data_IF_487488526728
#
_entry.id   IF_487488526728
#
_cell.length_a   1.000
_cell.length_b   1.000
_cell.length_c   1.000
_cell.angle_alpha   90.00
_cell.angle_beta   90.00
_cell.angle_gamma   90.00
#
_symmetry.space_group_name_H-M   'P 1'
#
loop_
_entity.id
_entity.type
_entity.pdbx_description
1 polymer ?
#
# COMPACT_ATOMS: atom_id res chain seq x y z
N UNK A 1 -15.00 -1.15 21.26
CA UNK A 1 -13.42 -0.49 21.16
C UNK A 1 -13.13 0.84 21.36
N UNK A 2 -12.53 1.29 22.06
CA UNK A 2 -12.12 2.82 22.20
C UNK A 2 -11.85 3.46 21.36
N UNK A 3 -12.15 4.51 20.49
CA UNK A 3 -11.90 5.57 19.37
C UNK A 3 -10.77 5.98 20.23
N UNK A 4 -9.94 6.79 19.00
CA UNK A 4 -9.21 7.48 19.66
C UNK A 4 -9.32 8.42 18.69
N UNK A 5 -8.94 10.01 18.84
CA UNK A 5 -9.34 11.33 18.35
C UNK A 5 -8.31 11.58 17.01
N UNK A 6 -7.00 11.01 16.73
CA UNK A 6 -6.03 10.90 15.69
C UNK A 6 -6.64 10.53 14.47
N UNK A 7 -6.40 11.43 13.86
CA UNK A 7 -6.98 10.98 12.13
C UNK A 7 -6.05 11.24 11.21
N UNK A 8 -6.22 10.48 9.64
CA UNK A 8 -5.33 10.98 8.96
C UNK A 8 -6.16 11.27 7.53
N UNK A 9 -5.77 12.13 6.83
CA UNK A 9 -6.87 12.39 5.96
C UNK A 9 -5.70 12.45 4.54
N UNK A 10 -6.85 12.49 3.42
CA UNK A 10 -5.53 13.09 2.08
C UNK A 10 -5.54 14.15 2.21
N UNK A 11 -4.24 14.67 1.68
CA UNK A 11 -3.03 16.27 1.67
C UNK A 11 -2.69 16.35 0.32
N UNK A 12 -3.79 17.51 -0.25
CA UNK A 12 -3.43 17.68 -1.85
C UNK A 12 -1.98 17.97 -1.71
N UNK A 13 -1.06 18.47 -0.53
CA UNK A 13 -0.30 19.22 -0.74
C UNK A 13 1.10 18.52 -0.90
N UNK A 14 0.75 16.60 -0.76
CA UNK A 14 1.37 15.67 -1.19
C UNK A 14 1.89 15.30 -2.38
N UNK A 15 2.51 16.32 -2.90
CA UNK A 15 3.50 16.13 -4.55
C UNK A 15 4.85 14.85 -4.27
N UNK A 16 4.67 14.09 -5.66
CA UNK A 16 6.35 13.68 -5.83
C UNK A 16 6.44 14.53 -7.22
N UNK A 17 7.50 14.33 -7.77
CA UNK A 17 8.27 14.73 -9.55
C UNK A 17 7.94 13.71 -10.01
N UNK A 18 7.61 13.04 -11.26
CA UNK A 18 6.88 12.19 -12.03
C UNK A 18 7.16 12.55 -13.27
N UNK A 19 7.75 11.60 -13.94
CA UNK A 19 7.39 11.96 -15.83
C UNK A 19 5.98 12.23 -16.57
N UNK A 20 6.72 12.70 -16.87
CA UNK A 20 5.05 13.06 -18.22
C UNK A 20 5.22 13.00 -19.17
N UNK A 21 4.03 11.90 -19.84
CA UNK A 21 4.62 11.20 -21.45
C UNK A 21 3.35 12.00 -22.38
N UNK A 22 4.59 12.90 -22.90
CA UNK A 22 3.50 13.74 -23.94
C UNK A 22 3.02 12.55 -24.68
N UNK A 23 2.29 12.27 -25.67
CA UNK A 23 2.12 10.93 -26.28
C UNK A 23 2.67 10.65 -27.53
N UNK A 24 3.94 9.91 -27.13
CA UNK A 24 4.59 9.98 -28.62
C UNK A 24 3.85 8.86 -29.05
N UNK A 25 2.95 8.07 -28.74
CA UNK A 25 2.42 6.87 -29.08
C UNK A 25 1.28 7.06 -29.95
N UNK A 26 0.53 7.98 -30.45
CA UNK A 26 -0.42 7.57 -31.23
C UNK A 26 0.02 7.79 -32.65
N UNK A 27 -0.27 6.44 -32.77
CA UNK A 27 0.51 5.36 -34.24
C UNK A 27 0.42 6.00 -35.77
N UNK A 28 -0.67 7.82 -35.77
CA UNK A 28 -0.91 8.20 -36.87
C UNK A 28 -0.56 9.80 -36.60
N UNK A 29 -0.08 10.22 -35.49
CA UNK A 29 0.11 11.70 -35.44
C UNK A 29 1.50 12.41 -36.25
N UNK A 30 1.68 12.80 -37.22
CA UNK A 30 2.56 13.14 -38.20
C UNK A 30 3.54 14.72 -37.14
N UNK A 31 4.85 14.68 -37.07
CA UNK A 31 5.29 15.10 -35.71
C UNK A 31 5.00 15.26 -34.65
N UNK A 32 5.07 14.41 -33.81
CA UNK A 32 4.10 14.37 -32.08
C UNK A 32 4.67 15.51 -31.29
N UNK A 33 3.60 15.83 -30.49
CA UNK A 33 3.68 17.11 -29.63
C UNK A 33 4.75 17.14 -28.83
N UNK A 34 4.95 16.04 -28.56
CA UNK A 34 6.38 16.10 -27.64
C UNK A 34 7.95 16.43 -28.22
N UNK A 35 8.14 16.24 -29.90
CA UNK A 35 9.12 16.48 -30.58
C UNK A 35 8.98 17.87 -31.13
N UNK A 36 7.62 18.17 -31.15
CA UNK A 36 7.33 19.98 -31.71
C UNK A 36 8.03 20.83 -30.01
N UNK A 37 7.62 20.02 -29.16
CA UNK A 37 7.81 21.07 -27.52
C UNK A 37 9.85 21.18 -27.72
N UNK A 38 10.33 19.97 -27.89
CA UNK A 38 11.78 19.96 -27.99
C UNK A 38 12.41 21.02 -29.12
N UNK A 39 12.06 20.96 -30.17
CA UNK A 39 11.86 22.00 -31.36
C UNK A 39 11.57 23.53 -30.40
N UNK A 40 10.38 23.89 -30.11
CA UNK A 40 10.21 24.90 -29.32
C UNK A 40 11.23 25.68 -28.36
N UNK A 41 11.76 24.44 -27.73
CA UNK A 41 12.51 24.79 -26.52
C UNK A 41 14.22 24.89 -27.01
N UNK A 42 14.57 24.50 -28.43
CA UNK A 42 15.57 23.96 -29.34
C UNK A 42 15.98 25.36 -29.86
N UNK A 43 15.08 26.40 -30.34
CA UNK A 43 14.66 27.79 -30.70
C UNK A 43 15.13 28.62 -30.10
N UNK A 44 15.00 28.60 -29.01
CA UNK A 44 14.83 29.84 -27.87
C UNK A 44 16.55 30.28 -27.71
N UNK A 45 16.87 31.34 -27.51
CA UNK A 45 18.15 32.14 -27.40
C UNK A 45 18.50 31.74 -25.89
N UNK A 46 19.86 31.66 -26.06
CA UNK A 46 20.50 31.25 -24.05
C UNK A 46 20.34 31.75 -22.99
N UNK A 47 20.02 33.23 -23.66
CA UNK A 47 19.41 34.14 -22.66
C UNK A 47 17.81 33.49 -22.41
N UNK A 48 17.09 33.58 -23.24
CA UNK A 48 15.78 32.64 -22.74
C UNK A 48 15.59 31.36 -21.97
N UNK A 49 16.50 30.72 -22.26
CA UNK A 49 16.74 29.44 -21.67
C UNK A 49 17.10 29.44 -20.33
N UNK A 50 18.24 29.86 -20.34
CA UNK A 50 18.37 30.70 -18.70
C UNK A 50 17.16 31.49 -17.94
N UNK A 51 16.93 32.39 -18.70
CA UNK A 51 15.50 33.00 -17.68
C UNK A 51 14.28 32.10 -17.38
N UNK A 52 13.83 31.28 -18.44
CA UNK A 52 12.91 30.32 -18.44
C UNK A 52 13.17 29.19 -16.84
N UNK A 53 14.59 28.74 -17.66
CA UNK A 53 15.09 27.57 -16.06
C UNK A 53 15.24 28.54 -14.66
N UNK A 54 15.73 29.04 -14.73
CA UNK A 54 15.28 29.95 -13.09
C UNK A 54 14.26 29.97 -12.83
N UNK A 55 13.28 30.59 -13.54
CA UNK A 55 11.84 30.57 -13.35
C UNK A 55 11.53 29.13 -12.26
N UNK A 56 11.65 28.27 -13.42
CA UNK A 56 11.20 26.58 -13.10
C UNK A 56 12.29 26.47 -11.97
N UNK A 57 13.45 26.52 -11.56
CA UNK A 57 13.83 26.24 -10.64
C UNK A 57 13.42 27.38 -9.30
N UNK A 58 13.04 27.96 -9.11
CA UNK A 58 12.55 29.30 -8.38
C UNK A 58 10.89 28.36 -8.23
N UNK A 59 10.40 27.94 -8.67
CA UNK A 59 8.93 26.99 -8.09
C UNK A 59 8.86 25.97 -7.79
N UNK A 60 10.17 25.12 -7.92
CA UNK A 60 9.87 23.75 -8.18
C UNK A 60 11.25 23.18 -7.62
N UNK A 61 12.59 23.78 -7.31
CA UNK A 61 13.88 22.73 -6.74
C UNK A 61 13.33 23.07 -5.33
N UNK A 62 13.16 23.95 -4.68
CA UNK A 62 12.88 23.87 -3.04
C UNK A 62 12.32 22.86 -2.68
N UNK A 63 10.92 22.33 -3.29
CA UNK A 63 9.97 21.71 -3.21
C UNK A 63 9.55 20.31 -3.00
N UNK A 64 11.01 19.88 -4.23
CA UNK A 64 11.62 18.14 -4.16
C UNK A 64 12.80 17.81 -3.96
N UNK A 65 12.99 16.60 -3.93
CA UNK A 65 13.95 16.35 -4.01
C UNK A 65 14.83 15.68 -5.00
N UNK A 66 15.89 16.07 -5.61
CA UNK A 66 16.75 16.12 -6.40
C UNK A 66 15.92 16.65 -7.78
N UNK A 67 15.58 17.55 -7.93
CA UNK A 67 14.42 17.83 -8.62
C UNK A 67 15.17 17.79 -10.59
N UNK A 68 16.44 18.75 -10.37
CA UNK A 68 17.42 19.13 -11.34
C UNK A 68 17.95 17.55 -11.71
N UNK A 69 18.42 16.70 -10.85
CA UNK A 69 18.85 14.87 -11.55
C UNK A 69 17.47 14.26 -12.05
N UNK A 70 16.22 14.76 -11.70
CA UNK A 70 15.24 14.07 -12.25
C UNK A 70 14.98 14.81 -13.79
N UNK A 71 15.32 16.17 -14.00
CA UNK A 71 15.57 16.75 -15.03
C UNK A 71 16.72 15.86 -16.11
N UNK A 72 17.54 15.68 -15.66
CA UNK A 72 19.02 15.27 -16.58
C UNK A 72 18.00 13.89 -16.77
N UNK A 73 17.87 13.28 -15.83
CA UNK A 73 17.50 11.72 -16.80
C UNK A 73 16.22 11.98 -17.40
N UNK A 74 14.96 12.97 -17.61
CA UNK A 74 13.95 13.02 -18.16
C UNK A 74 14.61 13.67 -19.71
N UNK A 75 15.79 14.45 -19.90
CA UNK A 75 16.25 14.73 -20.79
C UNK A 75 17.13 13.35 -21.39
N UNK A 76 17.50 12.79 -20.88
CA UNK A 76 18.57 11.32 -21.72
C UNK A 76 17.14 10.70 -22.10
N UNK A 77 15.89 10.33 -21.60
CA UNK A 77 15.08 9.50 -21.96
C UNK A 77 14.66 10.22 -23.32
N UNK A 78 14.66 11.57 -23.60
CA UNK A 78 13.68 12.25 -24.69
C UNK A 78 15.45 12.29 -25.90
N UNK A 79 16.53 12.14 -25.42
CA UNK A 79 17.44 12.28 -26.26
C UNK A 79 17.64 10.65 -27.12
N UNK A 80 17.17 9.74 -26.15
CA UNK A 80 16.98 8.68 -27.03
C UNK A 80 15.99 8.34 -28.09
N UNK A 81 14.78 9.13 -27.49
CA UNK A 81 14.02 8.93 -28.32
C UNK A 81 13.62 10.50 -29.59
N UNK A 82 13.93 11.56 -29.49
CA UNK A 82 14.08 12.40 -30.39
C UNK A 82 14.89 12.17 -31.62
N UNK A 83 14.54 12.62 -32.68
CA UNK A 83 15.32 12.95 -33.98
C UNK A 83 16.35 14.19 -33.91
N UNK A 84 15.99 14.73 -33.15
CA UNK A 84 16.79 16.36 -33.40
C UNK A 84 18.50 15.87 -32.89
N UNK A 85 19.37 16.85 -33.42
CA UNK A 85 20.56 16.81 -32.81
C UNK A 85 20.52 17.65 -31.79
N UNK A 86 21.09 17.12 -30.38
CA UNK A 86 20.65 17.88 -29.38
C UNK A 86 22.37 18.10 -28.96
N UNK A 87 23.58 17.49 -29.46
CA UNK A 87 24.91 17.05 -28.72
C UNK A 87 25.21 18.87 -28.66
N UNK A 88 25.06 19.59 -29.01
CA UNK A 88 25.33 21.19 -28.91
C UNK A 88 24.62 22.03 -27.92
N UNK A 89 23.63 21.55 -27.10
CA UNK A 89 22.91 21.83 -26.04
C UNK A 89 24.05 22.19 -24.89
N UNK A 90 23.32 23.73 -23.90
CA UNK A 90 23.56 23.57 -22.82
C UNK A 90 22.89 22.72 -22.11
N UNK A 91 24.09 22.59 -20.73
CA UNK A 91 23.20 21.73 -19.65
C UNK A 91 21.71 22.61 -18.88
N UNK A 92 21.91 23.83 -19.07
CA UNK A 92 20.74 24.20 -18.98
C UNK A 92 19.12 24.06 -19.85
N UNK A 93 19.71 23.97 -21.09
CA UNK A 93 18.71 23.70 -22.09
C UNK A 93 18.44 22.29 -21.97
N UNK A 94 19.25 21.53 -21.97
CA UNK A 94 19.01 19.71 -21.77
C UNK A 94 17.87 20.03 -20.18
N UNK A 95 18.80 20.82 -19.19
CA UNK A 95 17.77 20.37 -17.72
C UNK A 95 16.45 21.11 -18.06
N UNK A 96 16.05 22.07 -18.95
CA UNK A 96 14.78 23.17 -19.39
C UNK A 96 13.96 21.90 -20.19
N UNK A 97 14.47 21.16 -20.95
CA UNK A 97 13.86 20.16 -21.66
C UNK A 97 13.58 19.04 -21.07
N UNK A 98 14.24 18.58 -20.04
CA UNK A 98 13.68 17.84 -19.19
C UNK A 98 12.46 18.11 -18.31
N UNK A 99 12.78 19.17 -17.66
CA UNK A 99 11.62 19.69 -16.95
C UNK A 99 10.35 19.94 -17.79
N UNK A 100 10.01 19.97 -19.15
CA UNK A 100 9.18 20.03 -19.86
C UNK A 100 8.64 18.48 -19.87
N UNK A 101 9.27 17.46 -19.47
CA UNK A 101 8.52 16.34 -20.07
C UNK A 101 8.55 15.74 -17.95
N UNK A 102 8.68 16.60 -17.04
CA UNK A 102 8.26 16.16 -15.70
C UNK A 102 7.01 16.68 -15.66
N UNK A 103 6.24 16.28 -14.45
CA UNK A 103 5.30 17.37 -13.77
C UNK A 103 4.95 17.07 -12.04
N UNK A 104 4.54 17.24 -11.49
CA UNK A 104 4.56 17.43 -9.75
C UNK A 104 2.76 16.54 -9.86
N UNK A 105 3.15 15.58 -9.18
CA UNK A 105 1.90 14.36 -9.40
C UNK A 105 1.67 14.35 -7.65
N UNK A 106 -0.03 14.83 -7.33
CA UNK A 106 -0.33 14.53 -5.93
C UNK A 106 -0.79 13.17 -5.93
N UNK A 107 -0.10 12.64 -4.82
CA UNK A 107 -0.82 10.87 -4.73
C UNK A 107 -1.39 10.46 -4.01
N UNK A 108 -1.59 11.60 -3.11
CA UNK A 108 -2.91 11.48 -1.83
C UNK A 108 -4.13 12.68 -1.78
N UNK A 109 -4.43 12.78 -2.99
CA UNK A 109 -5.10 13.88 -3.41
C UNK A 109 -6.80 13.50 -2.90
N UNK A 110 -7.18 12.16 -3.25
CA UNK A 110 -8.33 11.58 -3.13
C UNK A 110 -8.38 11.35 -1.80
N UNK A 111 -7.72 10.24 -1.49
CA UNK A 111 -8.42 9.82 0.13
C UNK A 111 -7.00 8.45 0.52
N UNK A 112 -6.67 8.14 1.44
CA UNK A 112 -5.79 7.91 2.45
C UNK A 112 -6.91 6.56 2.53
N UNK A 113 -6.46 5.27 2.78
CA UNK A 113 -7.43 4.51 3.20
C UNK A 113 -6.90 3.08 3.41
N UNK A 114 -7.57 1.79 4.24
CA UNK A 114 -7.05 0.49 4.32
C UNK A 114 -5.84 0.52 4.80
N UNK A 115 -5.59 0.52 6.09
CA UNK A 115 -4.44 0.61 6.71
C UNK A 115 -3.87 -0.69 6.95
N UNK A 116 -2.72 -1.22 6.68
CA UNK A 116 -1.99 -2.20 7.67
C UNK A 116 -0.64 -1.93 8.31
N UNK A 117 -0.73 -2.54 9.83
CA UNK A 117 -0.13 -2.07 10.89
C UNK A 117 1.37 -3.44 11.15
N UNK A 118 2.37 -3.59 11.09
CA UNK A 118 3.28 -4.07 11.60
C UNK A 118 4.59 -3.57 12.22
N UNK A 119 5.15 -4.23 13.29
CA UNK A 119 6.27 -4.38 13.69
C UNK A 119 7.40 -3.51 12.98
N UNK A 120 7.79 -2.66 12.91
CA UNK A 120 9.39 -1.95 12.09
C UNK A 120 10.27 -2.74 12.65
N UNK A 121 11.44 -2.96 12.04
CA UNK A 121 12.21 -4.15 11.65
C UNK A 121 13.45 -3.29 13.14
N UNK A 122 13.73 -1.76 12.82
CA UNK A 122 14.53 -1.42 13.98
C UNK A 122 13.63 -1.07 15.10
N UNK A 123 13.64 -1.83 16.59
CA UNK A 123 13.31 -1.46 17.51
C UNK A 123 14.50 -1.21 18.59
N UNK A 124 15.62 -0.38 17.99
CA UNK A 124 16.53 0.03 19.30
C UNK A 124 15.83 1.13 19.92
N UNK A 125 16.35 1.50 20.75
CA UNK A 125 15.99 2.59 22.09
C UNK A 125 14.39 2.58 21.80
N UNK A 126 14.07 0.96 22.27
CA UNK A 126 12.61 1.08 22.60
C UNK A 126 12.47 0.27 23.83
N UNK A 127 11.95 0.84 24.79
CA UNK A 127 11.72 0.35 26.48
C UNK A 127 9.84 0.03 27.32
N UNK A 128 9.92 -0.36 28.05
CA UNK A 128 8.53 -0.58 28.58
C UNK A 128 7.87 -1.35 27.76
N UNK A 129 8.27 -2.06 26.96
CA UNK A 129 7.22 -3.04 26.02
C UNK A 129 6.38 -1.87 24.84
N UNK A 130 6.89 -1.12 24.56
CA UNK A 130 6.51 -0.54 23.55
C UNK A 130 6.72 -1.00 22.23
N UNK A 131 6.38 -0.16 21.39
CA UNK A 131 6.62 -0.79 19.92
C UNK A 131 6.57 -0.19 18.70
N UNK A 132 7.86 0.20 18.16
CA UNK A 132 8.20 0.75 17.00
C UNK A 132 7.07 0.54 16.02
N UNK A 133 6.58 0.76 14.85
CA UNK A 133 5.60 0.35 13.86
C UNK A 133 5.87 0.73 12.43
N UNK A 134 5.40 0.36 11.66
CA UNK A 134 5.62 0.72 10.18
C UNK A 134 4.08 0.30 9.93
N UNK A 135 3.38 1.76 9.60
CA UNK A 135 1.85 1.48 8.86
C UNK A 135 1.62 1.00 7.08
N UNK A 136 1.36 0.83 6.23
CA UNK A 136 0.96 0.65 5.00
C UNK A 136 -0.46 1.72 4.76
N UNK A 137 -0.58 2.62 3.90
CA UNK A 137 -1.97 3.21 3.51
C UNK A 137 -2.26 3.07 1.85
N UNK A 138 -3.28 2.68 1.52
CA UNK A 138 -3.98 2.74 0.43
C UNK A 138 -3.75 4.71 -0.25
N UNK A 139 -2.77 5.36 -0.91
CA UNK A 139 -3.05 6.39 -0.99
C UNK A 139 -3.79 6.76 -2.63
N UNK A 140 -5.07 7.26 -2.62
CA UNK A 140 -5.51 7.07 -3.83
C UNK A 140 -5.11 9.11 -4.66
N UNK A 141 -4.12 9.19 -5.38
CA UNK A 141 -3.69 10.47 -6.37
C UNK A 141 -4.73 11.07 -6.86
N UNK A 142 -4.38 11.75 -7.84
CA UNK A 142 -4.64 12.40 -9.42
C UNK A 142 -4.98 11.09 -10.36
N UNK A 143 -6.50 10.94 -11.08
CA UNK A 143 -6.67 10.45 -12.17
C UNK A 143 -6.99 9.19 -11.11
N UNK A 144 -7.01 8.92 -9.99
CA UNK A 144 -7.88 7.53 -9.46
C UNK A 144 -6.71 6.58 -9.08
N UNK A 145 -5.45 6.95 -9.30
CA UNK A 145 -4.25 5.58 -9.67
C UNK A 145 -4.49 5.72 -7.60
N UNK A 146 -4.14 4.13 -7.39
CA UNK A 146 -3.81 4.01 -6.06
C UNK A 146 -2.29 3.11 -6.11
N UNK A 147 -2.08 4.04 -4.55
CA UNK A 147 -0.39 3.52 -4.70
C UNK A 147 -0.21 3.31 -2.49
N UNK A 148 1.05 2.19 -2.91
CA UNK A 148 1.28 2.48 -1.28
C UNK A 148 2.30 3.42 -0.53
N UNK A 149 1.52 3.75 0.53
CA UNK A 149 2.34 5.02 1.23
C UNK A 149 2.34 4.79 2.23
N UNK A 150 3.43 5.07 3.50
CA UNK A 150 3.57 4.46 4.78
C UNK A 150 3.47 5.71 5.88
N UNK A 151 3.64 5.56 6.81
CA UNK A 151 3.41 5.99 8.00
C UNK A 151 4.43 5.65 9.43
N UNK A 152 4.84 6.09 10.17
CA UNK A 152 5.55 5.20 10.74
C UNK A 152 4.95 6.15 12.59
N UNK A 153 5.02 5.27 13.45
CA UNK A 153 4.81 5.51 14.63
C UNK A 153 5.41 4.46 15.66
N UNK A 154 5.01 5.08 17.68
CA UNK A 154 5.23 4.33 18.40
C UNK A 154 4.08 3.94 18.91
N UNK A 155 3.80 2.87 19.82
CA UNK A 155 3.00 2.01 20.45
C UNK A 155 2.60 1.88 21.51
N UNK A 156 2.21 2.10 22.48
CA UNK A 156 2.36 1.64 23.87
C UNK A 156 1.40 0.50 24.81
N UNK A 157 2.17 -0.62 25.47
CA UNK A 157 1.22 -1.48 26.06
C UNK A 157 -0.23 -0.97 27.02
N UNK A 158 -0.49 0.82 27.20
CA UNK A 158 -1.78 1.24 28.16
C UNK A 158 -2.70 1.58 26.74
N UNK A 159 -2.47 1.01 25.09
CA UNK A 159 -3.34 1.88 24.29
C UNK A 159 -3.03 3.31 24.08
N UNK A 160 -1.54 3.38 24.18
CA UNK A 160 -1.82 5.47 23.56
C UNK A 160 -0.84 4.18 22.25
N UNK A 161 -0.64 5.77 21.34
CA UNK A 161 0.19 5.70 19.95
C UNK A 161 0.49 7.15 19.87
N UNK A 162 1.52 7.17 19.10
CA UNK A 162 2.23 8.70 18.79
C UNK A 162 2.48 8.28 16.99
N UNK A 163 2.17 8.87 15.89
CA UNK A 163 2.42 8.94 14.89
C UNK A 163 3.97 9.85 14.69
N UNK A 164 4.98 9.57 13.90
CA UNK A 164 5.68 10.32 13.67
C UNK A 164 5.65 11.47 13.14
N UNK A 165 6.13 12.80 12.68
CA UNK A 165 6.05 13.93 11.80
C UNK A 165 6.20 13.31 10.35
N UNK A 166 5.03 13.51 9.63
CA UNK A 166 5.40 13.74 8.02
C UNK A 166 6.09 14.71 7.81
N UNK A 167 7.45 14.57 6.89
CA UNK A 167 8.05 15.56 6.32
C UNK A 167 7.62 16.24 5.02
N UNK A 168 7.87 17.20 4.40
CA UNK A 168 6.80 17.69 3.04
C UNK A 168 7.47 16.85 1.70
N UNK A 169 8.32 16.50 1.51
CA UNK A 169 9.10 15.84 0.70
C UNK A 169 8.49 14.99 0.57
N UNK A 170 8.12 14.25 -0.36
CA UNK A 170 8.12 12.86 -1.12
C UNK A 170 8.54 12.53 -1.90
N UNK A 171 9.37 11.04 -1.90
CA UNK A 171 9.86 10.20 -2.82
C UNK A 171 8.93 9.19 -3.84
N UNK A 172 9.03 8.86 -4.84
CA UNK A 172 8.71 7.66 -5.21
C UNK A 172 9.78 6.23 -5.17
N UNK A 173 9.61 4.91 -5.02
CA UNK A 173 10.39 4.44 -5.29
C UNK A 173 10.93 4.21 -6.69
N UNK A 174 12.68 3.61 -6.53
CA UNK A 174 13.35 3.29 -8.05
C UNK A 174 13.50 2.17 -8.52
N UNK A 175 13.14 1.73 -9.67
CA UNK A 175 12.97 0.22 -9.77
C UNK A 175 14.61 -0.12 -10.22
N UNK A 176 15.15 -1.33 -10.24
CA UNK A 176 16.65 -1.32 -10.27
C UNK A 176 16.64 -1.88 -11.85
N UNK A 177 15.80 -2.17 -12.31
CA UNK A 177 15.86 -2.88 -13.84
C UNK A 177 14.26 -2.28 -14.75
N UNK A 178 15.09 -0.86 -15.57
CA UNK A 178 14.21 -0.71 -16.12
C UNK A 178 13.45 -2.32 -17.29
N UNK A 179 13.90 -2.54 -17.74
CA UNK A 179 13.49 -3.32 -18.77
C UNK A 179 12.24 -4.86 -18.14
N UNK A 180 11.97 -4.63 -17.17
CA UNK A 180 11.20 -5.63 -15.90
C UNK A 180 10.00 -5.10 -15.92
N UNK A 181 9.39 -3.80 -16.40
CA UNK A 181 8.44 -3.08 -16.43
C UNK A 181 6.97 -3.52 -17.34
N UNK A 182 7.43 -4.29 -18.25
CA UNK A 182 6.42 -5.46 -18.78
C UNK A 182 6.60 -6.63 -18.37
N UNK A 183 7.28 -7.24 -17.54
CA UNK A 183 7.63 -8.50 -16.71
C UNK A 183 6.54 -9.10 -16.11
N UNK A 184 5.93 -10.50 -16.22
CA UNK A 184 5.02 -11.66 -15.43
C UNK A 184 5.79 -12.02 -14.48
N UNK A 185 7.37 -11.36 -14.34
CA UNK A 185 8.19 -12.47 -12.98
C UNK A 185 8.21 -10.88 -12.01
N UNK A 186 8.28 -11.04 -10.97
CA UNK A 186 9.43 -10.22 -9.84
C UNK A 186 10.18 -8.94 -10.34
N UNK A 187 9.50 -7.83 -9.71
CA UNK A 187 10.37 -6.46 -9.65
C UNK A 187 10.84 -5.97 -8.27
N UNK A 188 11.95 -5.37 -8.70
CA UNK A 188 12.81 -5.20 -7.40
C UNK A 188 12.81 -3.23 -7.33
N UNK A 189 11.99 -2.69 -6.25
CA UNK A 189 12.19 -1.51 -5.86
C UNK A 189 13.15 -1.05 -4.70
N UNK A 190 13.67 -0.13 -4.73
CA UNK A 190 14.44 0.55 -3.46
C UNK A 190 13.70 1.78 -3.23
N UNK A 191 13.85 2.34 -1.93
CA UNK A 191 13.74 3.99 -1.31
C UNK A 191 14.89 4.46 -1.55
N UNK A 192 14.69 5.42 -1.97
CA UNK A 192 16.06 6.60 -2.04
C UNK A 192 16.38 6.55 -0.67
N UNK A 193 18.00 6.93 -0.66
CA UNK A 193 18.34 6.32 0.93
C UNK A 193 18.74 7.15 1.67
N UNK A 194 18.31 8.90 1.18
CA UNK A 194 18.16 10.08 1.85
C UNK A 194 16.35 10.02 2.50
N UNK A 195 15.92 8.96 2.11
CA UNK A 195 14.09 9.27 2.13
C UNK A 195 13.52 8.95 3.15
N UNK A 196 12.87 9.09 4.05
CA UNK A 196 12.40 8.40 5.44
C UNK A 196 11.19 7.84 4.86
N UNK A 197 10.59 6.64 5.73
CA UNK A 197 10.09 5.69 4.86
C UNK A 197 8.43 6.39 5.05
N UNK A 198 8.07 7.39 5.75
CA UNK A 198 6.62 8.36 6.03
C UNK A 198 7.06 9.08 4.69
N UNK A 199 8.24 9.19 4.00
CA UNK A 199 8.05 10.06 2.43
C UNK A 199 7.87 9.22 1.46
N UNK A 200 8.48 7.61 1.46
CA UNK A 200 8.16 6.95 0.68
C UNK A 200 6.96 6.63 0.16
N UNK A 201 6.66 6.56 -1.20
CA UNK A 201 5.38 5.94 -1.95
C UNK A 201 6.04 4.76 -3.14
N UNK A 202 5.24 3.73 -3.24
CA UNK A 202 5.28 3.05 -4.43
C UNK A 202 3.88 3.05 -5.39
N UNK A 203 4.51 3.41 -6.24
CA UNK A 203 3.59 3.63 -7.60
C UNK A 203 3.11 2.12 -8.35
N UNK A 204 2.53 2.08 -9.10
CA UNK A 204 2.30 1.20 -9.79
C UNK A 204 3.72 0.81 -10.92
N UNK A 205 4.39 -0.22 -10.82
CA UNK A 205 5.91 -0.71 -11.56
C UNK A 205 5.07 -1.36 -12.61
N UNK A 206 4.39 -2.32 -12.85
CA UNK A 206 3.90 -3.72 -13.52
C UNK A 206 2.72 -2.83 -14.40
N UNK A 207 2.76 -3.75 -15.87
CA UNK A 207 1.11 -3.73 -16.46
C UNK A 207 -0.04 -3.49 -15.65
N UNK A 208 0.24 -5.15 -15.18
CA UNK A 208 -0.42 -5.53 -13.73
C UNK A 208 -0.99 -4.66 -12.64
N UNK A 209 -0.21 -3.51 -12.70
CA UNK A 209 -0.56 -2.96 -11.39
C UNK A 209 -1.01 -1.04 -11.64
N UNK A 210 -1.01 -1.01 -13.17
CA UNK A 210 -1.11 0.46 -13.82
C UNK A 210 -2.61 0.99 -13.50
N UNK A 211 -3.80 0.38 -12.92
CA UNK A 211 -4.70 1.01 -12.39
C UNK A 211 -4.64 1.06 -10.89
N UNK A 212 -3.72 0.47 -10.07
CA UNK A 212 -2.89 0.47 -8.51
C UNK A 212 -2.86 -0.62 -7.97
N UNK A 213 -2.03 -0.56 -6.62
CA UNK A 213 -2.05 -1.25 -5.75
C UNK A 213 -2.83 -1.01 -4.74
N UNK A 214 -3.79 -2.04 -4.01
CA UNK A 214 -4.65 -2.20 -3.40
C UNK A 214 -4.81 -2.85 -2.12
N UNK A 215 -4.77 -2.39 -0.92
CA UNK A 215 -5.44 -2.94 0.06
C UNK A 215 -4.27 -4.41 0.56
N UNK A 216 -2.92 -3.56 0.75
CA UNK A 216 -1.51 -4.11 1.27
C UNK A 216 -1.82 -4.81 2.79
N UNK A 217 -2.02 -5.87 2.65
CA UNK A 217 -2.02 -6.97 4.15
C UNK A 217 -0.62 -7.16 4.18
N UNK A 218 0.35 -6.43 5.34
CA UNK A 218 1.38 -6.71 5.95
C UNK A 218 1.73 -7.65 7.28
N UNK A 219 2.52 -8.73 7.25
CA UNK A 219 2.63 -9.36 8.45
C UNK A 219 4.63 -9.33 8.40
N UNK A 220 4.78 -9.18 9.90
CA UNK A 220 6.37 -9.97 10.33
C UNK A 220 5.89 -11.50 9.93
N UNK A 221 6.84 -11.82 8.82
CA UNK A 221 6.45 -13.84 8.78
C UNK A 221 8.21 -14.20 9.44
N UNK A 222 7.71 -14.83 10.24
CA UNK A 222 8.71 -15.78 11.09
C UNK A 222 9.16 -17.36 10.24
N UNK A 223 10.65 -16.91 9.79
CA UNK A 223 10.83 -18.16 9.22
C UNK A 223 10.85 -19.44 10.44
N UNK A 224 11.78 -19.27 11.38
CA UNK A 224 11.90 -20.05 12.62
C UNK A 224 13.70 -19.78 12.65
N UNK A 225 13.94 -20.40 13.86
CA UNK A 225 15.71 -19.79 13.63
C UNK A 225 16.05 -18.24 13.75
N UNK A 226 15.39 -17.31 14.24
CA UNK A 226 15.30 -15.78 14.24
C UNK A 226 15.84 -15.33 13.04
N UNK A 227 15.36 -15.79 11.54
CA UNK A 227 15.33 -15.63 10.25
C UNK A 227 13.61 -14.71 10.41
N UNK A 228 13.47 -13.69 9.99
CA UNK A 228 11.66 -13.39 9.91
C UNK A 228 11.85 -12.19 8.70
N UNK A 229 10.71 -11.89 7.73
CA UNK A 229 10.73 -10.78 6.97
C UNK A 229 9.41 -10.21 6.56
N UNK A 230 9.12 -8.96 6.41
CA UNK A 230 8.01 -8.46 6.19
C UNK A 230 7.70 -8.67 4.50
N UNK A 231 6.31 -9.55 4.94
CA UNK A 231 5.37 -9.99 3.56
C UNK A 231 3.85 -9.40 3.63
N UNK A 232 3.96 -8.84 2.57
CA UNK A 232 2.42 -8.55 1.92
C UNK A 232 1.62 -8.82 1.03
N UNK A 233 0.65 -8.78 1.03
CA UNK A 233 0.32 -9.36 -0.31
C UNK A 233 -1.22 -8.45 0.00
N UNK A 234 -1.32 -7.44 -1.46
CA UNK A 234 -2.33 -6.85 -2.34
C UNK A 234 -2.77 -7.18 -3.74
N UNK A 235 -3.68 -6.33 -3.88
CA UNK A 235 -4.37 -6.49 -5.48
C UNK A 235 -3.73 -5.55 -6.25
N UNK A 236 -3.23 -6.77 -7.35
CA UNK A 236 -2.64 -5.43 -8.19
C UNK A 236 -3.98 -5.19 -9.29
N UNK A 237 -4.03 -3.93 -9.70
CA UNK A 237 -5.11 -3.59 -10.89
C UNK A 237 -4.48 -3.28 -12.03
N UNK A 238 -4.47 -4.21 -13.48
CA UNK A 238 -4.52 -3.47 -14.49
C UNK A 238 -5.67 -2.50 -15.10
N UNK A 239 -7.01 -1.82 -14.73
CA UNK A 239 -7.92 -1.33 -15.59
C UNK A 239 -8.77 -2.39 -15.64
N UNK A 240 -8.55 -3.54 -15.92
CA UNK A 240 -9.49 -4.40 -16.44
C UNK A 240 -9.07 -5.65 -15.55
N UNK A 241 -8.69 -6.18 -14.84
CA UNK A 241 -8.08 -7.50 -14.29
C UNK A 241 -7.58 -7.58 -13.08
N UNK A 242 -7.72 -7.97 -12.11
CA UNK A 242 -7.38 -8.43 -10.80
C UNK A 242 -6.35 -9.54 -10.74
N UNK A 243 -5.08 -9.45 -10.04
CA UNK A 243 -4.58 -10.31 -9.37
C UNK A 243 -4.14 -10.01 -8.16
N UNK A 244 -4.01 -11.09 -7.14
CA UNK A 244 -3.09 -11.19 -5.65
C UNK A 244 -1.22 -10.71 -6.06
N UNK A 245 -0.18 -9.89 -5.82
CA UNK A 245 0.89 -9.57 -5.80
C UNK A 245 1.50 -9.78 -3.99
N UNK A 246 2.86 -10.64 -4.18
CA UNK A 246 3.63 -10.00 -2.69
C UNK A 246 4.18 -8.97 -2.80
N UNK A 247 4.20 -8.23 -2.06
CA UNK A 247 5.38 -7.39 -1.51
C UNK A 247 6.60 -8.02 -0.53
N UNK A 248 7.64 -8.13 -0.25
CA UNK A 248 8.70 -8.27 1.05
C UNK A 248 9.72 -7.81 0.48
N UNK A 249 9.78 -7.72 1.78
CA UNK A 249 11.14 -6.54 2.41
C UNK A 249 11.96 -7.35 3.91
N UNK A 250 13.07 -6.90 4.08
CA UNK A 250 13.66 -7.10 5.24
C UNK A 250 13.89 -5.63 5.70
N UNK A 251 13.90 -4.91 6.06
CA UNK A 251 14.12 -3.11 6.19
C UNK A 251 13.83 -2.52 5.70
N UNK A 252 12.52 -2.62 5.06
CA UNK A 252 11.62 -1.42 3.94
C UNK A 252 12.85 -0.45 3.55
N UNK A 253 13.52 -0.55 3.00
CA UNK A 253 14.28 0.09 1.97
C UNK A 253 14.42 -0.26 0.88
N UNK A 254 14.18 -1.69 0.57
CA UNK A 254 14.30 -2.78 -0.71
C UNK A 254 12.91 -3.19 -0.44
N UNK A 255 12.28 -3.47 -1.37
CA UNK A 255 11.29 -4.26 -1.78
C UNK A 255 10.91 -5.34 -3.28
N UNK A 256 10.96 -6.81 -2.93
CA UNK A 256 10.50 -7.15 -3.93
C UNK A 256 9.05 -7.49 -4.39
N UNK A 257 8.56 -6.88 -5.60
CA UNK A 257 7.19 -6.82 -5.63
C UNK A 257 6.85 -8.59 -6.46
N UNK A 258 6.05 -9.29 -6.63
CA UNK A 258 6.31 -10.88 -7.13
C UNK A 258 4.83 -11.31 -7.30
N UNK A 259 4.36 -11.62 -8.63
CA UNK A 259 3.17 -12.07 -8.68
C UNK A 259 2.58 -13.54 -7.67
N UNK A 260 1.67 -13.24 -6.99
CA UNK A 260 1.10 -15.13 -6.52
C UNK A 260 0.70 -15.80 -7.72
N UNK A 261 1.17 -17.05 -7.83
CA UNK A 261 0.56 -17.78 -8.53
C UNK A 261 -0.54 -18.91 -8.33
N UNK A 262 -1.18 -19.20 -9.15
CA UNK A 262 -2.13 -20.45 -8.59
C UNK A 262 -3.70 -20.45 -8.76
N UNK A 263 -4.59 -20.92 -8.75
CA UNK A 263 -5.86 -20.94 -8.84
C UNK A 263 -6.44 -19.59 -8.13
N UNK A 264 -5.66 -19.71 -6.75
CA UNK A 264 -5.79 -18.60 -5.86
C UNK A 264 -5.50 -17.01 -5.74
N UNK A 265 -4.55 -17.08 -6.64
CA UNK A 265 -3.63 -15.97 -6.73
C UNK A 265 -4.49 -14.59 -7.67
N UNK A 266 -5.70 -15.16 -8.12
CA UNK A 266 -6.53 -14.65 -9.34
C UNK A 266 -7.49 -13.67 -8.28
N UNK A 267 -7.97 -13.91 -7.43
CA UNK A 267 -8.57 -13.71 -6.47
C UNK A 267 -8.22 -12.68 -5.38
N UNK A 268 -8.65 -11.50 -4.56
CA UNK A 268 -7.61 -10.70 -3.70
C UNK A 268 -8.34 -11.20 -2.40
N UNK A 269 -7.84 -10.38 -1.51
CA UNK A 269 -8.06 -10.66 0.07
C UNK A 269 -7.68 -11.85 0.80
N UNK A 270 -5.98 -11.47 -0.05
CA UNK A 270 -5.46 -12.88 0.54
C UNK A 270 -4.76 -12.72 2.15
N UNK A 271 -4.58 -12.69 3.03
CA UNK A 271 -3.83 -13.01 4.82
C UNK A 271 -3.18 -13.84 5.03
N UNK A 272 -1.84 -13.54 5.29
CA UNK A 272 -0.84 -14.54 5.41
C UNK A 272 -0.96 -14.89 7.43
N UNK A 273 -0.68 -16.25 7.79
CA UNK A 273 0.00 -16.34 8.83
C UNK A 273 1.06 -16.04 9.16
N UNK A 274 1.41 -15.69 10.54
CA UNK A 274 2.64 -14.92 10.59
C UNK A 274 4.00 -16.06 10.73
N UNK A 275 3.22 -17.11 10.79
CA UNK A 275 4.52 -18.63 11.05
C UNK A 275 3.61 -19.45 9.82
N UNK A 276 4.73 -20.66 9.65
CA UNK A 276 4.16 -22.16 8.91
C UNK A 276 3.09 -22.50 9.74
N UNK A 277 2.09 -22.97 9.57
CA UNK A 277 1.22 -24.37 10.14
C UNK A 277 1.34 -25.23 9.77
N UNK A 278 1.80 -26.67 10.86
CA UNK A 278 2.24 -27.59 10.74
C UNK A 278 2.41 -27.74 8.99
N UNK A 279 4.22 -27.22 8.90
CA UNK A 279 5.02 -27.01 8.01
C UNK A 279 4.65 -26.57 6.61
N UNK A 280 3.65 -25.83 6.56
CA UNK A 280 3.21 -25.35 5.08
C UNK A 280 3.17 -23.54 5.79
N UNK A 281 3.16 -22.93 4.30
CA UNK A 281 2.50 -21.71 4.81
C UNK A 281 1.03 -21.34 4.84
N UNK A 282 0.30 -20.75 5.70
CA UNK A 282 -1.16 -20.57 5.32
C UNK A 282 -1.95 -19.19 5.13
N UNK A 283 -2.96 -19.24 4.22
CA UNK A 283 -3.47 -18.20 4.32
C UNK A 283 -5.11 -17.35 4.32
N UNK A 284 -5.57 -17.11 4.99
CA UNK A 284 -6.97 -16.99 5.01
C UNK A 284 -7.31 -16.14 3.83
N UNK A 285 -8.08 -16.54 2.82
CA UNK A 285 -8.47 -15.76 1.59
C UNK A 285 -10.08 -15.73 1.18
N UNK A 286 -11.09 -15.03 0.17
CA UNK A 286 -12.01 -15.51 -0.22
C UNK A 286 -11.91 -15.65 -1.80
N UNK A 287 -12.38 -16.80 -2.04
CA UNK A 287 -12.06 -17.53 -3.26
C UNK A 287 -13.40 -17.23 -4.27
N UNK A 288 -15.15 -17.48 -3.30
CA UNK A 288 -15.85 -17.89 -4.45
C UNK A 288 -16.58 -16.21 -4.43
N UNK A 289 -16.37 -15.28 -3.52
CA UNK A 289 -16.84 -13.73 -3.42
C UNK A 289 -17.36 -13.59 -2.16
N UNK A 290 -18.20 -14.35 -1.27
CA UNK A 290 -18.94 -14.13 -0.39
C UNK A 290 -18.40 -15.20 1.28
N UNK A 291 -17.33 -15.95 0.85
CA UNK A 291 -16.93 -16.86 2.12
C UNK A 291 -15.46 -17.04 2.21
N UNK A 292 -14.78 -17.48 3.56
CA UNK A 292 -13.35 -17.66 3.99
C UNK A 292 -13.32 -18.99 3.64
N UNK A 293 -11.99 -19.05 3.30
CA UNK A 293 -11.03 -20.19 3.00
C UNK A 293 -10.06 -20.30 3.72
N UNK A 294 -9.70 -20.97 3.87
CA UNK A 294 -7.77 -21.65 4.48
C UNK A 294 -7.49 -22.28 3.59
N UNK A 295 -6.02 -21.50 3.31
CA UNK A 295 -5.68 -21.90 1.82
C UNK A 295 -3.84 -22.83 2.48
N UNK A 296 -3.21 -23.54 2.66
CA UNK A 296 -2.22 -24.33 2.53
C UNK A 296 -1.07 -24.38 1.44
N UNK A 297 0.05 -24.03 1.43
CA UNK A 297 1.31 -23.94 0.23
C UNK A 297 3.11 -24.39 0.62
N UNK A 298 3.15 -25.04 -0.02
CA UNK A 298 4.53 -25.28 0.49
C UNK A 298 5.54 -23.96 0.03
N UNK A 299 4.91 -22.76 -0.89
CA UNK A 299 5.61 -21.70 -1.32
C UNK A 299 4.90 -20.82 -1.32
N UNK A 300 5.63 -19.66 -1.00
CA UNK A 300 4.63 -18.17 -0.95
C UNK A 300 4.31 -17.87 -2.21
N UNK A 301 5.02 -17.93 -3.21
CA UNK A 301 4.51 -17.38 -4.61
C UNK A 301 3.57 -18.29 -5.00
N UNK A 302 3.24 -19.43 -4.61
CA UNK A 302 2.10 -20.36 -5.33
C UNK A 302 1.27 -21.15 -4.77
N UNK A 303 0.20 -20.73 -4.76
CA UNK A 303 -1.17 -20.83 -4.44
C UNK A 303 -2.30 -21.98 -5.22
N UNK A 304 -2.09 -22.95 -5.43
CA UNK A 304 -2.96 -24.11 -6.26
C UNK A 304 -3.99 -24.48 -6.22
N UNK A 305 -4.10 -24.33 -4.80
CA UNK A 305 -5.17 -24.62 -4.22
C UNK A 305 -6.39 -23.39 -3.82
N UNK A 306 -7.75 -23.79 -4.15
CA UNK A 306 -8.54 -22.82 -3.86
C UNK A 306 -9.36 -22.42 -2.23
N UNK A 307 -8.22 -23.17 -1.45
CA UNK A 307 -8.52 -24.15 0.44
C UNK A 307 -9.53 -24.96 0.64
N UNK A 308 -9.89 -24.95 1.91
CA UNK A 308 -11.49 -25.84 2.39
C UNK A 308 -11.93 -24.48 2.89
N UNK A 309 -13.35 -24.56 2.78
CA UNK A 309 -14.10 -23.49 3.70
C UNK A 309 -14.13 -23.60 4.91
N UNK A 310 -13.63 -22.19 5.68
CA UNK A 310 -12.97 -21.76 6.98
C UNK A 310 -14.56 -21.09 7.92
N UNK A 311 -15.10 -20.13 6.84
CA UNK A 311 -16.46 -19.85 7.85
C UNK A 311 -17.19 -18.81 6.45
N UNK A 312 -18.70 -19.23 6.83
CA UNK A 312 -19.77 -18.68 6.30
C UNK A 312 -20.28 -17.30 6.94
N UNK A 313 -21.24 -17.00 6.28
CA UNK A 313 -22.01 -15.86 6.96
C UNK A 313 -22.68 -16.41 7.91
N UNK A 314 -22.88 -16.10 9.07
CA UNK A 314 -23.62 -16.65 10.45
C UNK A 314 -25.04 -15.51 10.62
N UNK A 315 -24.29 -14.35 10.60
CA UNK A 315 -25.19 -13.14 11.48
C UNK A 315 -25.53 -12.12 10.27
N UNK A 316 -26.56 -11.31 10.61
CA UNK A 316 -27.18 -10.83 9.74
C UNK A 316 -26.14 -9.20 9.23
N UNK A 317 -25.18 -8.82 10.11
CA UNK A 317 -24.48 -7.59 9.43
C UNK A 317 -23.15 -8.35 8.54
N UNK A 318 -23.06 -9.57 7.89
CA UNK A 318 -22.63 -10.18 7.69
C UNK A 318 -22.99 -10.91 5.89
N UNK A 319 -24.01 -11.19 5.79
CA UNK A 319 -24.91 -12.38 5.44
C UNK A 319 -25.31 -11.93 3.76
N UNK A 320 -24.20 -10.78 3.37
CA UNK A 320 -23.62 -10.33 1.76
C UNK A 320 -22.61 -10.89 1.37
N UNK A 321 -21.70 -11.13 2.42
CA UNK A 321 -20.74 -11.23 2.35
C UNK A 321 -19.02 -11.14 3.56
N UNK A 322 -18.19 -12.14 3.92
CA UNK A 322 -17.29 -12.57 4.42
C UNK A 322 -15.87 -11.52 4.14
N UNK A 323 -14.94 -11.58 4.53
CA UNK A 323 -13.51 -11.30 4.33
C UNK A 323 -12.35 -10.99 6.12
N UNK A 324 -11.63 -11.63 5.05
CA UNK A 324 -10.84 -11.31 6.33
C UNK A 324 -9.58 -9.61 6.36
N UNK A 325 -9.55 -9.32 7.19
CA UNK A 325 -9.10 -7.75 7.18
C UNK A 325 -7.54 -7.91 6.83
N UNK A 326 -6.43 -8.72 7.77
CA UNK A 326 -5.17 -8.94 7.13
C UNK A 326 -4.74 -10.23 8.35
N UNK A 327 -3.18 -10.44 8.62
CA UNK A 327 -2.68 -11.88 8.83
C UNK A 327 -3.62 -12.19 10.33
N UNK A 328 -4.01 -13.01 11.02
CA UNK A 328 -4.07 -13.89 12.49
C UNK A 328 -3.04 -13.19 12.88
N UNK A 329 -3.15 -13.02 14.18
CA UNK A 329 -2.83 -12.40 15.42
C UNK A 329 -2.66 -13.23 16.47
N UNK A 330 -1.55 -13.64 16.52
CA UNK A 330 -1.40 -15.11 18.15
C UNK A 330 -1.42 -14.31 19.09
N UNK A 331 -2.25 -15.39 19.70
CA UNK A 331 -2.57 -15.02 21.37
C UNK A 331 -2.50 -16.29 22.11
N UNK A 332 -2.34 -16.22 23.97
CA UNK A 332 -2.67 -17.06 24.33
C UNK A 332 -3.87 -18.23 23.95
N UNK A 333 -4.99 -17.65 23.72
CA UNK A 333 -5.98 -18.11 23.15
C UNK A 333 -6.47 -18.27 22.01
N UNK A 334 -5.80 -18.46 21.08
CA UNK A 334 -5.90 -18.76 19.94
C UNK A 334 -5.27 -17.79 18.59
N UNK A 335 -5.64 -18.08 17.58
CA UNK A 335 -5.18 -16.92 16.18
C UNK A 335 -6.60 -15.89 16.08
N UNK A 336 -6.03 -14.62 16.87
CA UNK A 336 -7.12 -13.87 16.57
C UNK A 336 -7.00 -13.38 15.34
N UNK A 337 -8.23 -13.49 14.23
CA UNK A 337 -8.54 -13.09 12.79
C UNK A 337 -9.60 -11.62 13.14
N UNK A 338 -9.33 -10.59 12.76
CA UNK A 338 -10.13 -9.55 12.17
C UNK A 338 -10.87 -10.26 10.75
N UNK A 339 -11.81 -9.43 10.63
CA UNK A 339 -12.80 -10.03 9.73
C UNK A 339 -13.43 -8.58 9.27
N UNK A 340 -14.26 -8.74 8.19
CA UNK A 340 -14.96 -7.26 8.01
C UNK A 340 -16.33 -8.76 7.17
N UNK A 341 -17.35 -7.94 7.75
CA UNK A 341 -18.42 -8.24 7.10
C UNK A 341 -19.63 -7.28 6.56
N UNK A 342 -20.34 -7.76 5.60
CA UNK A 342 -20.95 -7.00 4.50
C UNK A 342 -22.68 -6.71 5.05
N UNK A 343 -22.92 -6.47 5.88
CA UNK A 343 -24.93 -6.15 5.94
C UNK A 343 -25.28 -5.85 4.72
N UNK A 344 -27.17 -5.70 5.04
CA UNK A 344 -27.49 -4.30 4.36
C UNK A 344 -27.10 -3.15 4.04
N UNK A 345 -27.79 -2.96 3.16
CA UNK A 345 -27.26 -2.03 2.20
C UNK A 345 -26.13 -1.43 2.14
N UNK A 346 -25.02 -2.40 2.27
CA UNK A 346 -23.85 -2.90 1.90
C UNK A 346 -22.89 -1.95 2.94
N UNK A 347 -23.57 -2.11 4.07
CA UNK A 347 -22.49 -1.47 5.86
C UNK A 347 -21.64 -2.58 5.72
N UNK A 348 -20.21 -2.00 5.66
CA UNK A 348 -19.28 -2.54 5.85
C UNK A 348 -18.92 -2.53 7.81
N UNK A 349 -18.53 -3.63 8.62
CA UNK A 349 -18.25 -3.40 9.74
C UNK A 349 -17.15 -4.42 10.18
N UNK A 350 -16.67 -3.93 10.99
CA UNK A 350 -15.71 -5.01 11.45
C UNK A 350 -16.15 -5.96 12.61
N UNK A 351 -15.58 -7.23 12.45
CA UNK A 351 -15.83 -8.72 13.35
C UNK A 351 -14.52 -9.21 13.71
N UNK A 352 -14.54 -10.04 14.55
CA UNK A 352 -13.87 -11.40 14.50
C UNK A 352 -13.69 -12.66 14.73
N UNK A 353 -12.67 -13.35 14.43
CA UNK A 353 -12.95 -14.68 14.99
C UNK A 353 -11.54 -15.30 15.82
N UNK A 354 -11.74 -16.14 16.28
CA UNK A 354 -10.37 -16.74 17.08
C UNK A 354 -10.73 -18.48 16.88
N UNK A 355 -9.15 -18.83 15.91
CA UNK A 355 -9.14 -19.86 15.41
C UNK A 355 -8.22 -20.52 16.25
N UNK A 356 -7.83 -22.04 16.13
CA UNK A 356 -7.67 -23.05 17.21
C UNK A 356 -5.71 -22.48 16.75
N UNK A 357 -4.93 -22.63 17.60
CA UNK A 357 -3.30 -22.13 17.42
C UNK A 357 -3.04 -23.99 16.88
N UNK A 358 -3.25 -24.68 17.02
CA UNK A 358 -2.40 -26.48 16.58
C UNK A 358 -3.53 -26.61 15.33
N UNK A 359 -4.57 -26.00 14.64
CA UNK A 359 -5.45 -26.55 13.90
C UNK A 359 -6.28 -25.07 13.42
N UNK A 360 -5.89 -24.71 12.63
CA UNK A 360 -6.51 -23.07 12.44
C UNK A 360 -7.85 -23.14 11.52
N UNK A 361 -8.07 -24.67 10.79
CA UNK A 361 -9.48 -24.85 10.73
C UNK A 361 -10.70 -24.80 11.61
N UNK A 362 -10.55 -25.08 12.50
CA UNK A 362 -11.14 -24.54 13.69
C UNK A 362 -11.50 -23.30 14.31
N UNK A 363 -12.66 -23.17 13.99
CA UNK A 363 -13.24 -21.83 14.78
C UNK A 363 -13.38 -22.03 16.26
N UNK A 364 -13.10 -21.79 17.15
CA UNK A 364 -13.71 -21.82 18.55
C UNK A 364 -14.11 -20.56 18.75
N UNK A 365 -14.11 -19.19 18.40
CA UNK A 365 -15.30 -18.16 18.69
C UNK A 365 -15.44 -17.58 17.62
N UNK A 366 -16.65 -16.59 17.90
CA UNK A 366 -16.84 -15.47 16.64
C UNK A 366 -17.80 -14.46 17.15
N UNK A 367 -17.35 -13.23 17.16
CA UNK A 367 -18.73 -11.95 17.67
C UNK A 367 -19.64 -12.20 16.58
N UNK A 368 -20.92 -12.28 17.45
CA UNK A 368 -22.11 -12.23 16.83
C UNK A 368 -22.60 -11.06 16.05
N UNK A 369 -22.17 -9.87 16.57
CA UNK A 369 -22.39 -8.27 16.41
C UNK A 369 -21.00 -7.92 16.01
N UNK A 370 -20.91 -6.55 15.50
CA UNK A 370 -20.48 -5.88 14.85
C UNK A 370 -18.99 -5.46 16.29
N UNK A 371 -17.73 -5.49 15.94
CA UNK A 371 -16.98 -4.61 17.02
C UNK A 371 -16.71 -3.32 17.04
N UNK A 372 -16.89 -2.68 15.22
CA UNK A 372 -16.79 -1.47 15.19
C UNK A 372 -17.71 -1.37 13.48
N UNK A 373 -18.50 0.01 13.86
CA UNK A 373 -19.31 0.48 12.70
C UNK A 373 -18.64 1.95 12.36
N UNK A 374 -19.47 2.10 11.16
CA UNK A 374 -19.30 3.25 10.96
C UNK A 374 -20.65 4.29 11.62
N UNK A 375 -20.31 5.04 12.61
CA UNK A 375 -21.41 6.09 13.20
C UNK A 375 -21.23 7.58 13.16
N UNK A 376 -22.42 8.49 12.87
CA UNK A 376 -22.33 10.11 12.57
C UNK A 376 -21.37 10.41 11.47
N UNK A 377 -20.68 11.16 11.83
CA UNK A 377 -19.80 11.71 10.20
C UNK A 377 -19.00 10.44 9.87
N UNK A 378 -18.88 9.46 10.76
CA UNK A 378 -17.65 8.39 9.94
C UNK A 378 -19.05 7.44 8.67
N UNK A 379 -20.16 7.77 8.41
CA UNK A 379 -20.56 7.62 8.01
C UNK A 379 -20.72 8.09 5.94
N UNK A 380 -20.18 9.39 5.94
CA UNK A 380 -20.09 9.84 4.90
C UNK A 380 -18.57 10.04 4.34
N UNK A 381 -18.19 9.73 2.73
CA UNK A 381 -17.18 9.71 2.38
C UNK A 381 -17.13 9.01 0.57
N UNK A 382 -16.27 8.72 0.14
CA UNK A 382 -16.11 8.26 -1.53
C UNK A 382 -17.05 7.02 -1.40
N UNK A 383 -17.22 6.10 -0.18
CA UNK A 383 -18.11 4.94 -0.30
C UNK A 383 -18.87 4.96 1.54
N UNK A 384 -19.76 5.43 1.16
CA UNK A 384 -20.65 5.42 2.33
C UNK A 384 -20.90 4.27 3.28
N UNK A 385 -20.33 4.68 4.59
CA UNK A 385 -20.99 3.21 5.91
C UNK A 385 -19.76 2.56 5.76
N UNK A 386 -18.80 2.95 4.89
CA UNK A 386 -17.74 1.83 5.19
C UNK A 386 -16.65 1.71 6.38
N UNK A 387 -16.19 0.74 6.99
CA UNK A 387 -15.22 0.49 8.25
C UNK A 387 -14.57 -0.25 7.65
N UNK A 388 -12.85 -0.33 7.14
CA UNK A 388 -12.10 -1.43 6.95
C UNK A 388 -11.00 -1.46 7.55
N UNK A 389 -10.35 -2.52 8.02
CA UNK A 389 -8.72 -2.58 8.20
C UNK A 389 -8.08 -3.35 7.13
N UNK A 390 -6.71 -3.24 7.04
CA UNK A 390 -6.07 -4.51 6.49
C UNK A 390 -5.16 -5.14 7.62
N UNK A 391 -4.99 -4.22 8.57
CA UNK A 391 -4.10 -5.11 9.75
C UNK A 391 -4.33 -4.63 11.21
N UNK A 392 -3.88 -5.30 12.36
CA UNK A 392 -3.98 -4.73 13.70
C UNK A 392 -2.64 -5.15 14.40
N UNK A 393 -2.07 -4.09 15.40
CA UNK A 393 -0.84 -4.92 15.97
C UNK A 393 -0.94 -5.01 17.27
N UNK A 394 -0.36 -6.12 17.60
CA UNK A 394 -0.66 -6.62 19.43
C UNK A 394 0.48 -5.98 19.95
N UNK A 395 0.38 -4.86 21.35
CA UNK A 395 1.62 -4.36 21.97
C UNK A 395 0.81 -4.40 23.40
N UNK A 396 1.65 -5.72 24.19
CA UNK A 396 1.42 -6.25 25.26
C UNK A 396 -0.14 -6.85 25.05
N UNK A 397 -0.97 -6.63 25.78
CA UNK A 397 -2.15 -7.05 25.79
C UNK A 397 -3.54 -6.23 25.31
N UNK A 398 -2.81 -5.05 24.34
CA UNK A 398 -3.56 -4.12 23.84
C UNK A 398 -3.27 -4.32 21.93
N UNK A 399 -4.15 -3.86 21.60
CA UNK A 399 -4.38 -4.22 20.43
C UNK A 399 -4.95 -2.65 19.54
N UNK A 400 -3.64 -2.22 18.70
CA UNK A 400 -3.74 -1.12 18.38
C UNK A 400 -4.44 -1.60 16.66
N UNK A 401 -5.52 -0.60 16.43
CA UNK A 401 -6.56 -1.12 15.51
C UNK A 401 -6.45 0.66 13.91
N UNK A 402 -5.59 0.85 13.74
CA UNK A 402 -6.16 1.52 12.16
C UNK A 402 -7.07 0.78 11.82
N UNK A 403 -8.13 2.31 11.14
CA UNK A 403 -9.42 1.09 9.92
C UNK A 403 -9.74 2.52 9.26
N UNK A 404 -9.67 2.30 7.62
CA UNK A 404 -10.27 3.11 7.03
C UNK A 404 -11.73 3.64 7.01
N UNK A 405 -12.37 4.73 7.12
CA UNK A 405 -13.43 5.37 7.24
C UNK A 405 -13.65 5.53 5.78
N UNK A 406 -15.16 5.29 5.10
CA UNK A 406 -15.84 5.31 4.17
C UNK A 406 -15.20 5.57 3.29
N UNK A 407 -13.67 4.82 2.97
CA UNK A 407 -12.68 4.87 1.65
C UNK A 407 -12.38 6.57 1.40
N UNK A 408 -11.98 7.33 2.56
CA UNK A 408 -11.60 8.32 2.80
C UNK A 408 -10.38 9.18 3.21
N UNK A 409 -10.40 8.67 4.82
CA UNK A 409 -9.91 9.16 5.45
C UNK A 409 -9.19 7.60 6.62
N UNK A 410 -8.33 7.77 7.55
CA UNK A 410 -7.83 6.54 8.55
C UNK A 410 -8.39 7.01 10.10
N UNK A 411 -8.74 6.84 10.76
CA UNK A 411 -9.16 6.58 11.95
C UNK A 411 -8.25 5.50 12.95
N UNK A 412 -8.19 5.62 14.39
CA UNK A 412 -7.17 4.50 14.85
C UNK A 412 -8.26 4.04 16.12
N UNK A 413 -8.09 2.86 16.46
CA UNK A 413 -9.01 2.38 17.46
C UNK A 413 -7.80 1.78 18.57
N UNK A 414 -8.69 0.92 19.69
CA UNK A 414 -7.41 0.30 20.84
C UNK A 414 -8.58 -0.61 21.48
N UNK A 415 -8.17 -1.70 21.62
CA UNK A 415 -9.16 -3.03 22.78
C UNK A 415 -7.63 -3.90 23.30
N UNK A 416 -8.02 -4.24 24.09
CA UNK A 416 -7.48 -5.03 24.92
C UNK A 416 -7.88 -6.50 24.45
N UNK A 417 -6.95 -7.41 24.38
CA UNK A 417 -7.27 -8.89 23.64
C UNK A 417 -8.55 -9.53 24.56
N UNK A 418 -8.38 -9.81 25.67
CA UNK A 418 -9.39 -10.34 27.02
C UNK A 418 -10.83 -9.32 26.78
N UNK A 419 -10.94 -8.39 26.45
CA UNK A 419 -12.03 -7.97 25.94
C UNK A 419 -12.52 -8.16 24.52
N UNK A 420 -12.03 -8.18 24.09
CA UNK A 420 -12.47 -8.71 22.25
C UNK A 420 -12.68 -10.31 23.03
N UNK A 421 -12.03 -11.39 23.08
CA UNK A 421 -12.59 -12.52 23.29
C UNK A 421 -13.88 -12.74 23.89
N UNK A 422 -13.91 -11.73 25.28
CA UNK A 422 -15.26 -11.81 26.20
C UNK A 422 -16.61 -11.54 25.21
N UNK A 423 -16.38 -10.86 23.90
CA UNK A 423 -17.81 -10.07 22.93
C UNK A 423 -17.92 -11.88 22.26
N UNK A 424 -16.70 -12.79 22.16
CA UNK A 424 -17.11 -13.83 21.25
C UNK A 424 -17.51 -15.10 22.19
N UNK A 425 -19.14 -15.51 20.61
CA UNK A 425 -19.55 -16.79 21.11
C UNK A 425 -18.90 -18.13 20.27
N UNK A 426 -18.94 -19.25 20.80
CA UNK A 426 -18.47 -20.60 20.37
C UNK A 426 -19.09 -20.70 18.80
#
# INVERSE_FOLDING_TARGET
>A
MRILEERLHADPSRVVLRPFHLGWQAKNAPGGRALRLVKDVAELTEEQVEAEYERVRGDFVARHWQTEKMFDDRFDEVEETATIDVSGFSRTRKRLIGAFFCHEYTYAAAALMNPSIVPHPDQSGISGGAVRFVMSLRAVGEGHISSIAFREGIATPDGGFALWPQGTLATSVELDDASLTDSEAGVIVHRHPDSSLSNTVIFPITEQQRGGLEDLRLVRFDHGGGDFEWIGTYTAYSGSSIRSELLRTVDFRRFLLEPIHGRAGRNKGMALFPEKIGGKYAMVSRQDGKNLFLLKSDRLDRWNSEGSLLMEPKYPWEFIQIGNCGSPIRTDAGWLLFTHGVGAMRKYSLGCALLDLDDPSKVIGRTAEPVLTAVDADRSGYVPNVIYTCGALKVGEQLLVPYGISDSAVGFATVSVKDLLQLMVP
#
